data_IF_325154974583
#
_entry.id   IF_325154974583
#
_cell.length_a   1.000
_cell.length_b   1.000
_cell.length_c   1.000
_cell.angle_alpha   90.00
_cell.angle_beta   90.00
_cell.angle_gamma   90.00
#
_symmetry.space_group_name_H-M   'P 1'
#
loop_
_entity.id
_entity.type
_entity.pdbx_description
1 polymer ?
#
# COMPACT_ATOMS: atom_id res chain seq x y z
N UNK A 1 -18.80 -5.20 18.81
CA UNK A 1 -17.23 -4.76 19.89
C UNK A 1 -15.96 -5.03 18.62
N UNK A 2 -15.99 -4.07 17.84
CA UNK A 2 -14.94 -3.73 17.17
C UNK A 2 -13.32 -4.02 18.04
N UNK A 3 -13.25 -5.23 18.07
CA UNK A 3 -11.83 -5.24 19.02
C UNK A 3 -10.79 -4.64 18.43
N UNK A 4 -10.58 -3.13 18.43
CA UNK A 4 -8.79 -3.22 18.14
C UNK A 4 -7.82 -3.91 18.86
N UNK A 5 -7.38 -4.67 17.72
CA UNK A 5 -6.24 -5.57 18.28
C UNK A 5 -4.97 -4.61 17.87
N UNK A 6 -3.70 -4.49 18.77
CA UNK A 6 -3.24 -4.17 18.72
C UNK A 6 -2.34 -5.06 17.67
N UNK A 7 -1.09 -4.38 16.88
CA UNK A 7 0.16 -5.27 16.23
C UNK A 7 0.99 -6.29 17.68
N UNK A 8 1.22 -6.29 18.30
CA UNK A 8 1.99 -6.34 19.96
C UNK A 8 0.87 -8.36 19.45
N UNK A 9 -0.28 -7.49 20.16
CA UNK A 9 -1.49 -8.21 20.43
C UNK A 9 -1.93 -9.51 19.17
N UNK A 10 -1.34 -8.76 17.88
CA UNK A 10 -1.91 -9.62 16.91
C UNK A 10 -0.69 -10.72 16.53
N UNK A 11 1.01 -10.04 16.91
CA UNK A 11 1.96 -11.09 16.98
C UNK A 11 1.62 -11.97 18.26
N UNK A 12 1.42 -12.09 19.60
CA UNK A 12 0.95 -12.93 20.59
C UNK A 12 -0.07 -13.99 19.78
N UNK A 13 -0.84 -13.19 19.37
CA UNK A 13 -1.80 -14.42 18.88
C UNK A 13 -1.24 -15.38 17.80
N UNK A 14 -0.51 -14.87 16.87
CA UNK A 14 0.28 -15.60 16.01
C UNK A 14 0.86 -16.50 17.05
N UNK A 15 1.72 -15.99 17.44
CA UNK A 15 2.45 -16.97 18.38
C UNK A 15 1.73 -18.35 19.03
N UNK A 16 0.60 -17.86 19.61
CA UNK A 16 -0.28 -18.84 20.60
C UNK A 16 -0.82 -19.92 19.32
N UNK A 17 -1.24 -19.46 17.88
CA UNK A 17 -1.90 -20.11 17.22
C UNK A 17 -1.00 -21.21 16.57
N UNK A 18 0.48 -20.53 16.46
CA UNK A 18 2.00 -21.68 15.90
C UNK A 18 2.15 -22.52 16.93
N UNK A 19 1.70 -22.71 17.81
CA UNK A 19 1.83 -23.75 19.24
C UNK A 19 3.40 -23.39 19.92
N UNK A 20 3.53 -21.45 19.97
CA UNK A 20 4.36 -20.98 20.88
C UNK A 20 5.71 -20.21 19.68
N UNK A 21 6.73 -19.89 20.83
CA UNK A 21 7.51 -19.28 20.18
C UNK A 21 8.70 -20.13 19.22
N UNK A 22 8.93 -21.12 19.69
CA UNK A 22 9.99 -21.96 19.13
C UNK A 22 9.04 -22.79 17.97
N UNK A 23 7.66 -22.80 18.09
CA UNK A 23 7.01 -23.28 16.59
C UNK A 23 6.99 -21.98 15.53
N UNK A 24 7.08 -20.95 16.11
CA UNK A 24 6.95 -19.62 15.33
C UNK A 24 8.50 -19.38 14.57
N UNK A 25 9.60 -19.45 15.70
CA UNK A 25 10.79 -19.51 15.07
C UNK A 25 10.86 -20.25 13.96
N UNK A 26 10.36 -21.48 14.31
CA UNK A 26 10.57 -22.65 12.90
C UNK A 26 10.20 -22.27 11.71
N UNK A 27 8.57 -21.72 11.54
CA UNK A 27 8.16 -21.23 10.57
C UNK A 27 9.08 -20.02 10.11
N UNK A 28 9.36 -18.96 10.76
CA UNK A 28 9.84 -18.11 10.59
C UNK A 28 11.66 -18.27 9.60
N UNK A 29 11.83 -19.02 10.15
CA UNK A 29 13.15 -20.04 9.68
C UNK A 29 14.29 -19.12 10.90
N UNK A 30 14.10 -18.36 12.04
CA UNK A 30 14.41 -17.94 13.09
C UNK A 30 14.80 -18.55 14.45
N UNK A 31 15.66 -18.47 14.74
CA UNK A 31 15.59 -19.11 16.29
C UNK A 31 14.53 -18.19 17.26
N UNK A 32 13.87 -19.33 18.47
CA UNK A 32 13.21 -18.51 19.14
C UNK A 32 14.16 -17.51 20.68
N UNK A 33 15.06 -17.36 20.39
CA UNK A 33 15.48 -15.61 21.16
C UNK A 33 14.84 -14.60 20.41
N UNK A 34 15.12 -14.71 18.63
CA UNK A 34 15.00 -13.59 17.89
C UNK A 34 13.27 -13.53 17.95
N UNK A 35 12.60 -14.84 17.79
CA UNK A 35 11.06 -14.49 18.27
C UNK A 35 10.91 -13.87 19.99
N UNK A 36 11.58 -13.95 21.03
CA UNK A 36 11.37 -13.23 22.30
C UNK A 36 11.80 -11.53 21.76
N UNK A 37 13.01 -11.60 21.48
CA UNK A 37 13.13 -9.97 20.95
C UNK A 37 12.52 -9.27 20.26
N UNK A 38 11.42 -10.11 19.55
CA UNK A 38 10.32 -9.28 19.10
C UNK A 38 9.23 -9.06 19.76
N UNK A 39 8.90 -9.69 20.82
CA UNK A 39 7.87 -9.76 21.64
C UNK A 39 8.17 -8.51 22.84
N UNK A 40 9.63 -9.01 23.32
CA UNK A 40 10.08 -8.29 24.26
C UNK A 40 10.33 -6.92 23.97
N UNK A 41 11.43 -6.58 23.32
CA UNK A 41 11.94 -5.21 22.42
C UNK A 41 11.49 -4.65 21.36
N UNK A 42 10.83 -5.16 20.16
CA UNK A 42 10.50 -4.30 19.44
C UNK A 42 9.03 -4.52 19.18
N UNK A 43 8.39 -5.24 19.75
CA UNK A 43 6.99 -5.63 19.91
C UNK A 43 6.26 -5.93 18.57
N UNK A 44 6.96 -5.92 17.72
CA UNK A 44 6.36 -5.77 16.12
C UNK A 44 7.39 -6.87 15.44
N UNK A 45 6.54 -7.74 14.52
CA UNK A 45 7.18 -8.31 13.70
C UNK A 45 7.77 -7.80 12.41
N UNK A 46 9.27 -8.63 12.20
CA UNK A 46 9.67 -8.03 10.75
C UNK A 46 8.88 -8.36 9.66
N UNK A 47 9.58 -7.41 8.49
CA UNK A 47 8.35 -7.46 7.08
C UNK A 47 8.50 -8.94 6.34
N UNK A 48 9.58 -9.45 6.31
CA UNK A 48 10.09 -10.26 5.98
C UNK A 48 9.40 -11.56 6.18
N UNK A 49 8.76 -11.87 7.92
CA UNK A 49 7.81 -12.98 8.19
C UNK A 49 6.74 -12.45 8.15
N UNK A 50 5.72 -11.79 7.77
CA UNK A 50 4.62 -11.36 7.39
C UNK A 50 3.92 -12.23 7.08
N UNK A 51 4.05 -12.67 6.04
CA UNK A 51 3.59 -13.74 4.88
C UNK A 51 3.78 -14.92 5.30
N UNK A 52 5.33 -15.17 5.76
CA UNK A 52 5.10 -16.71 6.12
C UNK A 52 4.04 -17.09 7.40
N UNK A 53 4.08 -15.96 8.20
CA UNK A 53 2.86 -15.94 9.42
C UNK A 53 1.60 -15.88 9.15
N UNK A 54 1.28 -15.38 8.16
CA UNK A 54 0.35 -15.56 7.84
C UNK A 54 -0.35 -16.51 7.09
N UNK A 55 0.30 -16.89 6.45
CA UNK A 55 0.04 -18.67 5.66
C UNK A 55 -0.05 -19.95 6.75
N UNK A 56 0.80 -19.38 8.13
CA UNK A 56 1.02 -20.73 8.86
C UNK A 56 -0.36 -20.37 9.96
N UNK A 57 -0.48 -18.98 10.24
CA UNK A 57 -0.84 -18.99 11.07
C UNK A 57 -2.59 -18.08 11.30
N UNK A 58 -2.71 -18.03 9.92
CA UNK A 58 -4.04 -17.22 9.35
C UNK A 58 -4.15 -16.27 9.94
N UNK A 59 -3.39 -15.18 10.76
CA UNK A 59 -3.88 -13.91 11.34
C UNK A 59 -3.45 -12.70 10.07
N UNK A 60 -4.51 -12.02 9.88
CA UNK A 60 -3.87 -11.48 8.76
C UNK A 60 -2.72 -10.22 9.04
N UNK A 61 -2.35 -9.84 7.57
CA UNK A 61 -0.89 -9.27 7.71
C UNK A 61 -1.55 -7.92 8.25
N UNK A 62 -2.62 -7.13 7.71
CA UNK A 62 -3.25 -5.79 8.61
C UNK A 62 -3.27 -5.20 9.59
N UNK A 63 -3.69 -6.94 10.72
CA UNK A 63 -3.17 -6.36 12.44
C UNK A 63 -1.75 -6.46 12.28
N UNK A 64 -0.70 -7.23 12.32
CA UNK A 64 0.41 -7.86 12.52
C UNK A 64 0.88 -6.60 11.85
N UNK A 65 0.61 -5.62 11.13
CA UNK A 65 1.99 -4.29 10.16
C UNK A 65 0.90 -3.45 9.62
N UNK A 66 -0.11 -2.96 10.66
CA UNK A 66 -0.86 -1.86 9.11
C UNK A 66 -0.33 -0.57 9.01
N UNK A 67 1.18 -0.51 9.56
CA UNK A 67 1.70 0.34 8.92
C UNK A 67 2.17 0.60 6.93
N UNK A 68 2.77 -1.19 6.81
CA UNK A 68 2.95 -1.60 5.34
C UNK A 68 1.73 -2.41 4.94
N UNK A 69 0.72 -2.60 5.92
CA UNK A 69 -0.60 -3.35 5.06
C UNK A 69 -2.01 -2.41 5.64
N UNK A 70 -2.13 -1.26 5.26
CA UNK A 70 -3.47 -0.78 5.63
C UNK A 70 -5.11 -1.59 4.95
N UNK A 71 -5.36 -1.67 5.79
CA UNK A 71 -6.71 -2.42 4.90
C UNK A 71 -7.54 -1.59 4.04
N UNK A 72 -7.25 -0.35 4.23
CA UNK A 72 -7.75 0.64 2.94
C UNK A 72 -7.25 0.32 1.71
N UNK A 73 -6.09 -0.11 1.49
CA UNK A 73 -5.20 -0.14 0.37
C UNK A 73 -5.65 -1.78 -0.35
N UNK A 74 -6.41 -2.13 0.38
CA UNK A 74 -6.37 -3.64 -0.10
C UNK A 74 -7.58 -3.96 -1.35
N UNK A 75 -8.37 -2.71 -0.98
CA UNK A 75 -9.43 -2.46 -2.26
C UNK A 75 -9.13 -0.72 -2.98
N UNK A 76 -8.39 -0.60 -3.77
CA UNK A 76 -9.21 0.77 -3.95
C UNK A 76 -10.70 1.08 -4.18
N UNK A 77 -11.77 1.96 -3.31
CA UNK A 77 -12.96 2.28 -3.84
C UNK A 77 -12.37 2.27 -5.31
N UNK A 78 -13.29 1.88 -6.14
CA UNK A 78 -13.79 2.33 -7.38
C UNK A 78 -14.56 3.88 -6.97
N UNK A 79 -13.69 5.00 -6.82
CA UNK A 79 -14.39 5.86 -5.49
C UNK A 79 -14.28 6.66 -6.87
N UNK A 80 -15.67 6.61 -8.01
CA UNK A 80 -16.08 7.57 -9.22
C UNK A 80 -16.10 9.09 -8.40
N UNK A 81 -14.78 9.55 -8.00
CA UNK A 81 -14.54 11.07 -8.20
C UNK A 81 -14.57 11.51 -9.23
N UNK A 82 -15.24 11.06 -10.58
CA UNK A 82 -15.61 11.92 -11.60
C UNK A 82 -16.75 13.35 -11.19
N UNK A 83 -17.02 13.61 -9.71
CA UNK A 83 -17.91 15.07 -9.22
C UNK A 83 -17.24 16.17 -9.36
N UNK A 84 -16.14 16.18 -10.38
CA UNK A 84 -15.86 17.39 -11.03
C UNK A 84 -15.66 17.71 -12.15
N UNK A 85 -15.96 16.90 -12.98
CA UNK A 85 -16.37 17.09 -14.76
C UNK A 85 -17.58 18.22 -14.68
N UNK A 86 -17.07 19.51 -14.43
CA UNK A 86 -18.18 20.38 -14.41
C UNK A 86 -18.47 20.59 -15.95
N UNK A 87 -19.51 20.73 -16.04
CA UNK A 87 -20.06 20.86 -17.43
C UNK A 87 -19.24 22.63 -17.83
N UNK A 88 -19.71 22.76 -19.31
CA UNK A 88 -20.08 24.08 -19.11
C UNK A 88 -18.60 25.20 -19.25
N UNK A 89 -17.68 24.89 -20.45
CA UNK A 89 -17.10 26.03 -20.96
C UNK A 89 -17.79 26.11 -22.69
N UNK A 90 -19.14 26.64 -22.89
CA UNK A 90 -19.32 27.47 -24.25
C UNK A 90 -18.48 28.32 -25.07
N UNK A 91 -18.21 27.78 -26.18
CA UNK A 91 -18.26 28.44 -27.39
C UNK A 91 -16.80 29.39 -27.50
N UNK A 92 -16.14 28.91 -28.15
CA UNK A 92 -15.90 30.02 -29.51
C UNK A 92 -15.44 29.33 -30.74
N UNK A 93 -16.40 28.72 -31.85
CA UNK A 93 -15.90 28.80 -32.58
C UNK A 93 -15.95 30.10 -33.80
N UNK A 94 -14.68 30.38 -34.46
CA UNK A 94 -14.55 31.38 -35.22
C UNK A 94 -13.52 30.67 -36.01
N UNK A 95 -13.82 30.93 -37.92
CA UNK A 95 -13.41 30.52 -38.66
C UNK A 95 -12.65 31.36 -39.03
N UNK A 96 -11.48 31.10 -40.32
CA UNK A 96 -10.52 32.20 -41.26
C UNK A 96 -11.09 33.00 -41.42
N UNK A 97 -9.90 33.95 -41.69
CA UNK A 97 -9.38 34.94 -43.10
C UNK A 97 -7.58 34.62 -42.67
N UNK A 98 -7.19 35.06 -43.66
CA UNK A 98 -7.05 34.97 -45.16
C UNK A 98 -5.44 35.51 -45.25
N UNK A 99 -4.68 35.28 -46.09
CA UNK A 99 -3.79 35.63 -46.95
C UNK A 99 -3.30 36.95 -46.50
N UNK A 100 -1.45 37.07 -46.30
CA UNK A 100 -0.80 37.50 -47.62
C UNK A 100 0.39 36.86 -47.21
N UNK A 101 1.28 36.69 -48.23
CA UNK A 101 2.20 36.23 -49.29
C UNK A 101 3.40 37.40 -49.33
N UNK A 102 4.88 37.38 -49.70
CA UNK A 102 5.37 38.60 -50.22
C UNK A 102 6.85 38.72 -49.04
N UNK A 103 8.22 38.40 -49.21
CA UNK A 103 8.57 38.11 -50.58
C UNK A 103 10.24 38.15 -50.13
N UNK A 104 11.48 37.17 -50.79
CA UNK A 104 12.11 37.52 -51.37
C UNK A 104 13.42 37.52 -50.28
N UNK A 105 14.40 36.17 -49.91
CA UNK A 105 15.58 36.47 -51.21
C UNK A 105 16.64 37.16 -50.19
N UNK A 106 17.62 35.71 -49.54
CA UNK A 106 19.43 36.31 -49.72
C UNK A 106 19.40 35.23 -49.11
N UNK A 107 20.68 34.48 -49.63
CA UNK A 107 22.04 34.20 -50.30
C UNK A 107 23.33 34.37 -49.11
N UNK A 108 23.79 33.23 -49.38
CA UNK A 108 24.92 32.76 -48.87
C UNK A 108 25.25 31.43 -48.76
N UNK A 109 25.59 30.28 -49.43
CA UNK A 109 27.41 30.39 -49.81
C UNK A 109 27.79 29.61 -48.97
#
# INVERSE_FOLDING_TARGET
>A
MEHQITPFEALKRACEVAGGQSALGRICGVGQPAVWKWLQSAKRLPAEHVLKVEAETGVSRHFLRPDIYPRELAAPPLSDHTSLCGPILSARRMAGHGNRSVTLDESAA
#
